data_IF_088860280235
#
_entry.id   IF_088860280235
#
_cell.length_a   1.000
_cell.length_b   1.000
_cell.length_c   1.000
_cell.angle_alpha   90.00
_cell.angle_beta   90.00
_cell.angle_gamma   90.00
#
_symmetry.space_group_name_H-M   'P 1'
#
loop_
_entity.id
_entity.type
_entity.pdbx_description
1 polymer ?
#
# COMPACT_ATOMS: atom_id res chain seq x y z
N UNK A 1 24.16 3.69 -18.96
CA UNK A 1 23.07 2.89 -18.28
C UNK A 1 22.07 4.02 -17.56
N UNK A 2 21.10 3.64 -17.48
CA UNK A 2 19.99 3.98 -16.62
C UNK A 2 18.84 3.56 -16.10
N UNK A 3 19.75 2.40 -15.59
CA UNK A 3 18.55 0.94 -15.34
C UNK A 3 18.13 1.11 -14.00
N UNK A 4 18.79 1.83 -12.73
CA UNK A 4 17.84 1.85 -11.53
C UNK A 4 17.06 2.19 -11.58
N UNK A 5 16.53 3.80 -12.68
CA UNK A 5 15.12 4.53 -12.20
C UNK A 5 13.80 3.56 -13.37
N UNK A 6 14.40 3.02 -14.19
CA UNK A 6 13.24 2.39 -14.73
C UNK A 6 12.61 1.37 -13.97
N UNK A 7 13.48 0.34 -13.35
CA UNK A 7 13.18 -0.58 -12.37
C UNK A 7 12.74 0.14 -11.17
N UNK A 8 12.76 1.17 -10.34
CA UNK A 8 12.49 1.34 -9.92
C UNK A 8 10.66 2.34 -9.65
N UNK A 9 10.96 2.23 -10.78
CA UNK A 9 9.46 2.83 -11.22
C UNK A 9 8.87 1.50 -11.40
N UNK A 10 9.16 0.53 -12.22
CA UNK A 10 7.97 -0.63 -12.37
C UNK A 10 7.65 -1.15 -10.27
N UNK A 11 8.35 -1.15 -10.05
CA UNK A 11 8.43 -1.22 -8.37
C UNK A 11 7.10 -0.74 -7.97
N UNK A 12 7.40 0.32 -8.19
CA UNK A 12 5.96 1.45 -7.77
C UNK A 12 4.90 1.18 -8.64
N UNK A 13 4.53 0.94 -9.53
CA UNK A 13 3.74 0.69 -10.48
C UNK A 13 3.06 -1.16 -9.96
N UNK A 14 4.04 -2.00 -9.71
CA UNK A 14 3.49 -3.33 -9.05
C UNK A 14 2.81 -2.96 -7.52
N UNK A 15 3.68 -2.44 -6.36
CA UNK A 15 3.17 -1.71 -5.58
C UNK A 15 1.86 -1.45 -5.43
N UNK A 16 1.61 -0.32 -6.41
CA UNK A 16 -0.06 0.37 -6.43
C UNK A 16 -1.00 -0.79 -6.76
N UNK A 17 -0.53 -1.43 -7.84
CA UNK A 17 -0.96 -2.22 -8.68
C UNK A 17 -1.94 -3.68 -7.59
N UNK A 18 -0.71 -3.92 -6.68
CA UNK A 18 -0.99 -4.99 -5.52
C UNK A 18 -2.19 -4.76 -4.95
N UNK A 19 -2.56 -3.18 -4.57
CA UNK A 19 -3.31 -2.61 -3.37
C UNK A 19 -4.12 -1.91 -3.39
N UNK A 20 -4.71 -1.84 -5.19
CA UNK A 20 -5.46 -0.71 -5.90
C UNK A 20 -6.68 -0.93 -5.62
N UNK A 21 -7.31 -1.96 -5.41
CA UNK A 21 -8.52 -2.96 -5.02
C UNK A 21 -9.33 -2.34 -4.01
N UNK A 22 -8.10 -2.42 -2.93
CA UNK A 22 -8.87 -2.11 -1.54
C UNK A 22 -8.56 -0.71 -0.72
N UNK A 23 -8.53 0.11 -2.14
CA UNK A 23 -8.13 1.76 -1.39
C UNK A 23 -8.93 2.40 -2.69
N UNK A 24 -9.47 3.76 -2.26
CA UNK A 24 -9.96 4.50 -3.00
C UNK A 24 -9.27 5.17 -4.08
N UNK A 25 -8.24 5.57 -3.72
CA UNK A 25 -7.42 6.55 -4.58
C UNK A 25 -5.87 6.01 -4.05
N UNK A 26 -5.03 5.95 -5.04
CA UNK A 26 -3.55 5.86 -5.19
C UNK A 26 -3.47 7.39 -5.93
N UNK A 27 -2.28 8.51 -5.40
CA UNK A 27 -1.64 9.42 -6.09
C UNK A 27 -0.12 9.37 -5.89
N UNK A 28 0.55 9.41 -6.93
CA UNK A 28 2.28 9.70 -6.72
C UNK A 28 2.65 10.56 -6.61
N UNK A 29 3.35 11.13 -5.78
CA UNK A 29 2.99 13.09 -5.44
C UNK A 29 4.71 12.99 -6.56
N UNK A 30 5.02 13.39 -7.13
CA UNK A 30 6.46 13.95 -7.83
C UNK A 30 6.76 14.82 -7.63
N UNK A 31 6.04 16.01 -7.03
CA UNK A 31 6.64 17.51 -6.96
C UNK A 31 6.66 17.12 -5.13
N UNK A 32 6.48 16.46 -3.97
CA UNK A 32 6.77 16.55 -2.81
C UNK A 32 8.28 16.49 -2.73
N UNK A 33 8.90 17.43 -1.85
CA UNK A 33 10.20 17.95 -1.45
C UNK A 33 10.63 16.44 -0.94
N UNK A 34 10.16 15.35 -0.47
CA UNK A 34 10.90 14.18 -0.28
C UNK A 34 11.17 12.84 -0.97
N UNK A 35 10.43 13.47 -2.56
CA UNK A 35 10.38 13.02 -3.33
C UNK A 35 11.98 12.67 -4.46
N UNK A 36 12.56 11.61 -4.36
CA UNK A 36 13.96 11.71 -4.94
C UNK A 36 14.04 10.68 -5.72
N UNK A 37 13.32 10.80 -6.80
CA UNK A 37 13.51 9.54 -7.89
C UNK A 37 14.83 8.97 -8.16
N UNK A 38 15.81 9.73 -8.44
CA UNK A 38 17.72 9.01 -8.80
C UNK A 38 17.66 8.72 -7.19
N UNK A 39 17.09 8.69 -6.09
CA UNK A 39 17.89 7.87 -4.87
C UNK A 39 16.26 6.90 -4.69
N UNK A 40 15.78 6.64 -5.40
CA UNK A 40 14.62 5.52 -5.34
C UNK A 40 14.34 5.93 -4.14
N UNK A 41 13.85 7.20 -3.97
CA UNK A 41 12.38 7.61 -2.62
C UNK A 41 11.27 8.17 -3.56
N UNK A 42 9.93 7.70 -2.82
CA UNK A 42 9.12 8.42 -3.62
C UNK A 42 7.81 8.34 -2.34
N UNK A 43 6.93 9.47 -2.63
CA UNK A 43 5.58 9.45 -1.92
C UNK A 43 4.60 9.22 -2.48
N UNK A 44 4.22 8.39 -1.79
CA UNK A 44 2.51 7.99 -2.31
C UNK A 44 1.64 8.35 -1.49
N UNK A 45 0.58 9.04 -1.62
CA UNK A 45 -1.23 9.70 -1.13
C UNK A 45 -1.81 8.54 -1.18
N UNK A 46 -2.28 8.07 -0.13
CA UNK A 46 -3.29 6.61 -0.49
C UNK A 46 -4.46 7.05 0.46
N UNK A 47 -5.60 7.18 -0.35
CA UNK A 47 -6.80 7.27 0.34
C UNK A 47 -7.43 5.94 0.48
N UNK A 48 -7.71 5.42 1.55
CA UNK A 48 -8.32 4.19 2.20
C UNK A 48 -10.00 4.61 2.32
N UNK A 49 -10.82 3.31 2.06
CA UNK A 49 -12.24 2.81 2.50
C UNK A 49 -12.42 3.96 3.81
N UNK A 50 -12.26 4.08 4.51
CA UNK A 50 -12.29 4.49 5.73
C UNK A 50 -12.52 6.40 5.56
N UNK A 51 -12.15 6.60 4.68
CA UNK A 51 -11.99 7.69 4.52
C UNK A 51 -10.90 8.95 5.22
N UNK A 52 -9.19 8.07 4.95
CA UNK A 52 -8.03 8.61 5.65
C UNK A 52 -7.38 8.78 4.76
N UNK A 53 -6.52 9.53 4.86
CA UNK A 53 -5.50 9.72 3.29
C UNK A 53 -3.76 9.56 4.27
N UNK A 54 -3.31 8.86 3.73
CA UNK A 54 -2.00 7.83 4.17
C UNK A 54 -1.17 8.82 3.42
N UNK A 55 -0.17 9.60 3.92
CA UNK A 55 1.02 9.84 3.10
C UNK A 55 2.77 8.86 3.64
N UNK A 56 2.78 8.20 2.12
CA UNK A 56 3.52 6.46 2.52
C UNK A 56 4.87 7.04 1.78
N UNK A 57 5.70 7.01 2.86
CA UNK A 57 7.10 6.85 1.79
C UNK A 57 7.64 5.54 1.39
N UNK A 58 7.88 5.12 0.21
CA UNK A 58 8.21 4.28 -0.85
C UNK A 58 9.84 4.34 -0.96
N UNK A 59 11.09 3.75 -0.38
CA UNK A 59 12.22 3.36 -0.72
C UNK A 59 12.62 2.26 -1.33
N UNK A 60 13.68 1.76 -2.02
CA UNK A 60 14.09 0.80 -2.37
C UNK A 60 14.75 0.04 -1.78
N UNK A 61 15.08 1.08 -0.49
CA UNK A 61 16.39 0.84 0.50
C UNK A 61 15.71 0.14 2.01
N UNK A 62 14.08 0.77 2.50
CA UNK A 62 13.75 1.37 3.32
C UNK A 62 12.48 0.61 3.43
N UNK A 63 12.25 0.18 2.37
CA UNK A 63 10.57 -0.34 2.07
C UNK A 63 9.75 0.94 2.45
N UNK A 64 8.36 0.74 3.13
CA UNK A 64 7.17 1.58 3.15
C UNK A 64 7.28 2.20 4.58
N UNK A 65 6.92 3.64 5.08
CA UNK A 65 6.77 3.99 6.13
C UNK A 65 5.67 5.16 5.95
N UNK A 66 4.90 5.04 6.90
CA UNK A 66 4.06 6.05 7.30
C UNK A 66 4.60 7.59 7.47
N UNK A 67 3.99 8.79 6.95
CA UNK A 67 5.17 9.62 7.36
C UNK A 67 3.93 10.42 8.01
N UNK A 68 3.18 10.98 7.68
CA UNK A 68 1.79 11.26 8.00
C UNK A 68 0.36 10.81 7.39
N UNK A 69 -0.59 11.31 8.03
CA UNK A 69 -2.02 10.64 8.00
C UNK A 69 -2.79 11.82 8.63
N UNK A 70 -3.99 11.73 7.46
CA UNK A 70 -5.26 12.58 7.90
C UNK A 70 -6.38 12.30 7.69
N UNK A 71 -7.33 12.41 8.83
CA UNK A 71 -8.83 11.65 8.25
C UNK A 71 -9.57 12.78 7.12
N UNK A 72 -10.08 12.21 7.16
CA UNK A 72 -11.17 13.37 5.97
C UNK A 72 -12.58 13.74 6.48
N UNK A 73 -12.87 12.88 7.07
CA UNK A 73 -14.04 12.96 7.84
C UNK A 73 -13.48 12.65 9.56
N UNK A 74 -14.59 13.26 10.15
CA UNK A 74 -14.42 12.86 12.09
C UNK A 74 -14.60 11.92 12.81
N UNK A 75 -13.86 10.78 11.82
CA UNK A 75 -13.46 9.45 12.17
C UNK A 75 -12.39 9.38 12.96
N UNK A 76 -12.62 9.00 14.18
CA UNK A 76 -10.99 8.78 15.02
C UNK A 76 -10.33 7.85 14.76
N UNK A 77 -9.49 8.14 13.41
CA UNK A 77 -8.43 7.20 13.40
C UNK A 77 -7.18 7.63 14.38
N UNK A 78 -6.39 6.45 14.59
CA UNK A 78 -5.67 7.07 15.59
C UNK A 78 -4.27 6.01 15.24
N UNK A 79 -2.87 5.88 14.42
CA UNK A 79 -2.12 5.44 14.29
C UNK A 79 -0.98 5.56 15.74
N UNK A 80 -1.13 4.27 16.28
CA UNK A 80 -0.04 3.73 17.46
C UNK A 80 1.34 3.84 16.55
N UNK A 81 1.99 4.32 17.50
CA UNK A 81 3.90 4.32 17.05
C UNK A 81 4.38 3.38 16.71
N UNK A 82 3.92 2.00 16.81
CA UNK A 82 3.97 0.45 16.20
C UNK A 82 4.08 0.98 14.56
N UNK A 83 2.88 1.45 14.33
CA UNK A 83 2.00 1.74 12.88
C UNK A 83 3.67 2.65 11.97
N UNK A 84 4.01 3.61 12.96
CA UNK A 84 5.47 4.61 11.72
C UNK A 84 6.49 3.17 11.51
N UNK A 85 6.84 2.01 11.98
CA UNK A 85 7.77 1.31 11.64
C UNK A 85 8.36 0.96 9.95
N UNK A 86 8.99 0.74 9.41
CA UNK A 86 9.00 0.42 8.06
C UNK A 86 8.57 -0.86 8.01
N UNK A 87 8.09 -1.35 6.54
CA UNK A 87 6.95 -2.12 6.37
C UNK A 87 7.87 -2.67 4.70
N UNK A 88 7.88 -4.36 5.08
CA UNK A 88 8.46 -4.92 3.61
C UNK A 88 7.72 -4.58 2.19
N UNK A 89 6.37 -4.58 2.16
CA UNK A 89 5.23 -4.31 1.87
C UNK A 89 4.62 -3.49 1.13
N UNK A 90 3.70 -2.81 0.73
CA UNK A 90 2.52 -2.03 0.38
C UNK A 90 1.25 -2.56 1.16
N UNK A 91 1.29 -3.60 0.70
CA UNK A 91 -0.11 -4.34 1.30
C UNK A 91 0.19 -4.96 3.26
N UNK A 92 1.17 -5.38 3.23
CA UNK A 92 1.83 -5.52 4.69
C UNK A 92 1.11 -4.29 5.23
N UNK A 93 1.60 -2.69 5.21
CA UNK A 93 1.31 -1.93 5.85
C UNK A 93 -0.03 -1.81 5.93
N UNK A 94 -0.59 -1.78 4.72
CA UNK A 94 -2.02 -1.33 4.98
C UNK A 94 -3.10 -2.20 5.01
N UNK A 95 -2.93 -3.83 5.34
CA UNK A 95 -3.38 -4.36 6.27
C UNK A 95 -3.18 -4.51 7.82
N UNK A 96 -2.00 -3.16 8.05
CA UNK A 96 -2.44 -3.18 9.72
C UNK A 96 -2.86 -1.74 10.05
N UNK A 97 -3.43 -1.32 9.19
CA UNK A 97 -3.79 0.47 9.09
C UNK A 97 -5.24 0.80 8.90
N UNK A 98 -6.02 -0.30 7.54
CA UNK A 98 -6.89 -0.32 7.24
C UNK A 98 -7.85 -1.67 7.25
N UNK A 99 -8.89 -1.27 8.31
CA UNK A 99 -9.30 -2.78 7.99
C UNK A 99 -10.42 -3.12 7.27
N UNK A 100 -11.05 -2.56 6.35
CA UNK A 100 -11.66 -2.24 5.15
C UNK A 100 -10.41 -3.37 4.61
N UNK A 101 -9.26 -2.68 3.88
CA UNK A 101 -8.06 -3.13 3.18
C UNK A 101 -7.84 -4.74 4.03
N UNK A 102 -8.31 -5.04 5.01
CA UNK A 102 -8.32 -6.68 5.59
C UNK A 102 -8.77 -7.21 5.33
N UNK A 103 -10.49 -6.75 5.25
CA UNK A 103 -11.62 -7.55 4.60
C UNK A 103 -11.13 -7.66 3.41
N UNK A 104 -11.04 -6.95 2.46
CA UNK A 104 -11.16 -7.37 1.38
C UNK A 104 -9.97 -7.90 0.92
N UNK A 105 -8.89 -8.31 1.02
CA UNK A 105 -7.80 -8.88 1.26
C UNK A 105 -8.13 -10.59 1.59
N UNK A 106 -9.00 -10.42 2.59
CA UNK A 106 -9.33 -11.82 3.62
C UNK A 106 -10.34 -12.55 2.31
N UNK A 107 -11.75 -11.65 2.03
CA UNK A 107 -12.05 -12.07 0.85
C UNK A 107 -11.40 -12.58 -0.79
N UNK A 108 -10.47 -11.96 -1.22
CA UNK A 108 -10.10 -12.06 -2.14
C UNK A 108 -9.03 -13.56 -1.77
N UNK A 109 -8.27 -13.77 -0.32
CA UNK A 109 -7.99 -15.18 0.01
C UNK A 109 -8.82 -16.01 -0.18
N UNK A 110 -9.81 -16.27 0.28
CA UNK A 110 -10.94 -16.92 0.14
C UNK A 110 -11.52 -17.49 -1.00
N UNK A 111 -11.98 -16.50 -1.63
CA UNK A 111 -12.07 -16.82 -3.08
C UNK A 111 -11.27 -17.07 -3.97
N UNK A 112 -10.07 -17.25 -3.88
CA UNK A 112 -9.04 -17.98 -4.52
C UNK A 112 -8.68 -19.83 -3.81
N UNK A 113 -8.82 -19.52 -2.47
CA UNK A 113 -8.79 -21.12 -2.19
C UNK A 113 -10.37 -21.92 -1.96
N UNK A 114 -11.19 -21.22 -2.08
CA UNK A 114 -12.72 -21.72 -2.67
C UNK A 114 -12.56 -22.16 -3.88
N UNK A 115 -12.13 -21.50 -4.74
CA UNK A 115 -11.92 -21.88 -6.35
C UNK A 115 -10.80 -23.41 -6.47
N UNK A 116 -9.75 -23.25 -5.61
CA UNK A 116 -8.99 -24.65 -5.93
C UNK A 116 -10.05 -25.59 -4.75
N UNK A 117 -10.44 -25.40 -4.09
CA UNK A 117 -11.39 -26.72 -3.22
C UNK A 117 -12.17 -27.30 -4.63
N UNK A 118 -12.82 -26.33 -5.26
CA UNK A 118 -13.97 -26.55 -6.44
C UNK A 118 -13.24 -27.33 -7.56
N UNK A 119 -11.90 -27.49 -8.18
CA UNK A 119 -10.66 -27.60 -8.84
C UNK A 119 -10.66 -29.20 -8.09
N UNK A 120 -10.41 -29.42 -7.39
CA UNK A 120 -9.89 -30.86 -6.99
C UNK A 120 -11.19 -32.13 -6.99
N UNK A 121 -11.27 -32.84 -8.18
CA UNK A 121 -11.77 -33.72 -8.15
C UNK A 121 -11.90 -34.72 -6.90
N UNK A 122 -13.32 -34.71 -6.44
CA UNK A 122 -13.54 -35.37 -5.41
C UNK A 122 -13.24 -37.13 -5.65
N UNK A 123 -12.02 -37.78 -5.33
CA UNK A 123 -11.42 -38.94 -5.14
C UNK A 123 -12.51 -40.17 -4.58
#
# INVERSE_FOLDING_TARGET
MNQPLDTFQLEIEDAISDVSYGVDKINILTNHPETRLQKCIVILEIQTKENVLLYIRMSLHEGFNVIEYKPLTDTKFTISNEDTRSFDTLANLLLNLSSSFQQLFHQQLFQRLSAIQTRVPSS
#
